data_IF_668731482874
#
_entry.id   IF_668731482874
#
_cell.length_a   1.000
_cell.length_b   1.000
_cell.length_c   1.000
_cell.angle_alpha   90.00
_cell.angle_beta   90.00
_cell.angle_gamma   90.00
#
_symmetry.space_group_name_H-M   'P 1'
#
loop_
_entity.id
_entity.type
_entity.pdbx_description
1 polymer ?
#
# COMPACT_ATOMS: atom_id res chain seq x y z
N UNK A 1 21.27 -18.56 -13.86
CA UNK A 1 20.42 -17.45 -13.27
C UNK A 1 20.07 -17.55 -11.29
N UNK A 2 20.22 -16.38 -10.71
CA UNK A 2 20.39 -16.51 -9.68
C UNK A 2 18.42 -16.78 -8.82
N UNK A 3 18.23 -17.46 -8.22
CA UNK A 3 16.98 -17.64 -7.95
C UNK A 3 16.38 -16.51 -7.13
N UNK A 4 14.90 -16.49 -7.57
CA UNK A 4 14.13 -15.42 -7.05
C UNK A 4 14.32 -15.40 -5.36
N UNK A 5 14.32 -14.46 -4.80
CA UNK A 5 14.48 -14.46 -3.19
C UNK A 5 13.36 -15.04 -2.67
N UNK A 6 13.07 -15.68 -1.57
CA UNK A 6 12.14 -16.01 -1.02
C UNK A 6 11.28 -14.92 -0.39
N UNK A 7 10.23 -14.98 -0.18
CA UNK A 7 9.29 -13.99 0.13
C UNK A 7 8.30 -14.41 1.45
N UNK A 8 7.93 -13.25 2.27
CA UNK A 8 6.80 -13.21 2.94
C UNK A 8 5.88 -12.50 2.45
N UNK A 9 4.53 -12.75 2.13
CA UNK A 9 3.64 -11.91 1.65
C UNK A 9 2.45 -11.69 2.91
N UNK A 10 2.54 -10.63 3.47
CA UNK A 10 1.41 -10.14 4.30
C UNK A 10 0.22 -9.52 3.75
N UNK A 11 -1.43 -10.00 4.07
CA UNK A 11 -2.51 -9.58 3.53
C UNK A 11 -3.16 -9.17 4.89
N UNK A 12 -3.21 -7.74 5.66
CA UNK A 12 -3.86 -7.48 6.87
C UNK A 12 -5.70 -7.14 6.39
N UNK A 13 -5.97 -7.65 6.88
CA UNK A 13 -7.71 -8.16 6.65
C UNK A 13 -8.55 -7.25 8.20
N UNK A 14 -9.39 -6.82 7.90
CA UNK A 14 -10.40 -5.83 8.62
C UNK A 14 -11.74 -5.99 8.07
N UNK A 15 -12.65 -7.21 9.16
CA UNK A 15 -14.13 -7.01 8.36
C UNK A 15 -14.85 -6.96 7.52
N UNK A 16 -13.20 -7.46 6.40
CA UNK A 16 -13.84 -7.98 4.53
C UNK A 16 -12.96 -9.33 4.50
N UNK A 17 -13.30 -10.33 4.75
CA UNK A 17 -12.32 -11.55 4.92
C UNK A 17 -12.77 -11.87 3.61
N UNK A 18 -13.96 -11.57 2.59
CA UNK A 18 -14.09 -11.80 1.06
C UNK A 18 -13.15 -11.38 -0.06
N UNK A 19 -12.85 -10.12 0.55
CA UNK A 19 -11.62 -9.37 -0.22
C UNK A 19 -10.68 -9.75 -0.13
N UNK A 20 -10.14 -10.18 1.61
CA UNK A 20 -8.99 -10.53 1.60
C UNK A 20 -8.40 -11.95 0.93
N UNK A 21 -9.63 -13.16 0.71
CA UNK A 21 -9.53 -14.13 0.20
C UNK A 21 -9.28 -14.10 -1.01
N UNK A 22 -9.81 -12.87 -1.96
CA UNK A 22 -10.02 -12.61 -3.13
C UNK A 22 -8.46 -12.61 -3.47
N UNK A 23 -8.39 -11.05 -2.52
CA UNK A 23 -6.36 -10.86 -2.99
C UNK A 23 -5.60 -12.19 -2.71
N UNK A 24 -5.54 -12.94 -1.67
CA UNK A 24 -4.70 -14.36 -1.73
C UNK A 24 -4.83 -15.05 -2.94
N UNK A 25 -6.28 -14.96 -3.30
CA UNK A 25 -6.37 -16.08 -4.45
C UNK A 25 -5.51 -15.75 -5.60
N UNK A 26 -5.51 -14.49 -5.66
CA UNK A 26 -4.49 -13.26 -6.84
C UNK A 26 -3.01 -14.26 -6.88
N UNK A 27 -2.79 -14.02 -5.73
CA UNK A 27 -0.98 -14.26 -5.29
C UNK A 27 -0.60 -15.17 -5.57
N UNK A 28 -1.38 -15.94 -4.44
CA UNK A 28 -1.05 -17.85 -4.34
C UNK A 28 -0.65 -18.66 -5.19
N UNK A 29 -1.27 -18.43 -6.89
CA UNK A 29 -0.51 -19.10 -7.61
C UNK A 29 0.71 -18.57 -8.13
N UNK A 30 1.52 -17.61 -7.55
CA UNK A 30 2.75 -16.86 -8.21
C UNK A 30 3.56 -17.55 -7.08
N UNK A 31 3.19 -18.23 -5.53
CA UNK A 31 4.13 -18.54 -4.44
C UNK A 31 5.10 -19.73 -4.32
N UNK A 32 5.88 -20.05 -4.42
CA UNK A 32 6.42 -21.16 -4.48
C UNK A 32 6.94 -21.83 -2.92
N UNK A 33 8.08 -22.68 -3.16
CA UNK A 33 8.59 -23.66 -1.99
C UNK A 33 9.56 -22.35 -1.11
N UNK A 34 9.33 -21.97 0.09
CA UNK A 34 10.47 -21.46 0.87
C UNK A 34 9.58 -20.26 0.94
N UNK A 35 8.45 -19.53 0.23
CA UNK A 35 7.54 -18.22 0.59
C UNK A 35 6.30 -18.57 1.53
N UNK A 36 5.63 -17.86 2.11
CA UNK A 36 5.10 -17.95 3.04
C UNK A 36 4.31 -16.96 2.37
N UNK A 37 2.58 -17.00 2.52
CA UNK A 37 1.49 -16.25 2.77
C UNK A 37 0.93 -16.46 4.21
N UNK A 38 0.76 -14.92 4.85
CA UNK A 38 0.55 -14.58 6.08
C UNK A 38 -0.86 -13.73 5.60
N UNK A 39 -1.79 -14.37 6.11
CA UNK A 39 -3.20 -13.33 6.23
C UNK A 39 -3.05 -13.13 8.01
N UNK A 40 -3.57 -11.94 8.14
CA UNK A 40 -3.45 -11.15 9.55
C UNK A 40 -5.24 -10.89 9.44
N UNK A 41 -5.67 -11.46 10.11
CA UNK A 41 -7.27 -10.99 11.26
C UNK A 41 -6.67 -9.83 12.17
N UNK A 42 -7.06 -8.55 12.19
CA UNK A 42 -6.25 -7.96 12.87
C UNK A 42 -7.31 -7.24 13.71
N UNK A 43 -8.11 -8.03 14.44
CA UNK A 43 -8.92 -8.11 15.37
C UNK A 43 -10.41 -7.79 15.32
N UNK A 44 -10.76 -8.00 14.13
CA UNK A 44 -11.86 -7.63 12.96
C UNK A 44 -13.21 -7.54 13.95
N UNK A 45 -13.44 -9.10 14.89
CA UNK A 45 -14.39 -9.18 16.14
C UNK A 45 -15.58 -9.30 15.45
N UNK A 46 -15.63 -10.09 14.25
CA UNK A 46 -16.82 -10.70 13.77
C UNK A 46 -16.57 -11.60 12.78
N UNK A 47 -17.10 -13.20 11.93
CA UNK A 47 -16.57 -14.06 11.59
C UNK A 47 -15.30 -13.88 10.79
N UNK A 48 -14.64 -12.94 10.42
CA UNK A 48 -13.61 -13.26 9.32
C UNK A 48 -12.62 -14.01 9.75
N UNK A 49 -12.11 -14.29 11.36
CA UNK A 49 -11.25 -15.33 11.33
C UNK A 49 -11.43 -16.88 10.67
N UNK A 50 -13.17 -16.83 11.05
CA UNK A 50 -13.37 -18.13 10.67
C UNK A 50 -13.61 -18.19 8.90
N UNK A 51 -14.00 -17.43 8.45
CA UNK A 51 -13.74 -17.59 6.96
C UNK A 51 -12.60 -17.53 6.06
N UNK A 52 -12.01 -16.84 6.55
CA UNK A 52 -10.26 -16.88 6.26
C UNK A 52 -9.94 -18.30 6.37
N UNK A 53 -9.73 -18.76 7.55
CA UNK A 53 -9.49 -20.35 8.05
C UNK A 53 -10.27 -21.20 6.91
N UNK A 54 -11.57 -21.12 6.71
CA UNK A 54 -12.17 -21.91 5.56
C UNK A 54 -11.63 -22.01 4.14
N UNK A 55 -10.92 -21.00 3.48
CA UNK A 55 -10.18 -20.75 2.62
C UNK A 55 -8.76 -20.94 2.34
N UNK A 56 -8.23 -21.31 3.67
CA UNK A 56 -7.19 -21.40 3.67
C UNK A 56 -6.14 -23.11 2.90
N UNK A 57 -7.08 -24.36 2.76
CA UNK A 57 -6.67 -25.15 2.20
C UNK A 57 -6.74 -25.07 0.67
N UNK A 58 -7.69 -24.49 -0.12
CA UNK A 58 -7.65 -23.78 -1.34
C UNK A 58 -6.39 -23.15 -1.47
N UNK A 59 -5.97 -22.31 -0.70
CA UNK A 59 -4.80 -21.13 -0.90
C UNK A 59 -3.92 -22.09 -0.87
N UNK A 60 -3.32 -23.13 0.00
CA UNK A 60 -2.52 -24.17 0.12
C UNK A 60 -2.39 -25.09 -0.98
N UNK A 61 -3.39 -25.26 -1.70
CA UNK A 61 -3.23 -26.21 -2.81
C UNK A 61 -2.77 -25.17 -3.97
N UNK A 62 -3.33 -24.05 -4.20
CA UNK A 62 -2.38 -23.04 -5.20
C UNK A 62 -1.44 -22.96 -5.01
N UNK A 63 -0.70 -22.74 -3.97
CA UNK A 63 0.81 -22.30 -3.63
C UNK A 63 1.71 -23.05 -3.40
N UNK A 64 1.94 -23.83 -4.44
CA UNK A 64 3.27 -24.55 -5.35
C UNK A 64 4.24 -24.98 -4.01
N UNK A 65 3.69 -25.56 -2.57
CA UNK A 65 4.95 -25.90 -1.69
C UNK A 65 5.13 -24.82 -0.55
N UNK A 66 4.45 -23.53 -0.63
CA UNK A 66 4.96 -22.19 0.18
C UNK A 66 3.62 -22.77 0.93
N UNK A 67 4.33 -21.78 2.38
CA UNK A 67 3.49 -22.02 3.55
C UNK A 67 2.75 -21.18 3.91
N UNK A 68 1.56 -21.21 4.13
CA UNK A 68 -0.10 -20.78 4.35
C UNK A 68 -0.78 -20.71 5.62
N UNK A 69 -0.62 -19.63 6.20
CA UNK A 69 -1.14 -19.38 7.69
C UNK A 69 -2.01 -17.95 8.04
N UNK A 70 -2.79 -18.00 8.54
CA UNK A 70 -3.53 -17.05 9.33
C UNK A 70 -3.10 -17.12 10.87
N UNK A 71 -2.92 -15.48 10.76
CA UNK A 71 -2.64 -14.96 12.44
C UNK A 71 -3.97 -14.20 12.61
N UNK A 72 -4.01 -14.01 14.03
CA UNK A 72 -5.40 -13.24 14.42
C UNK A 72 -5.17 -12.77 15.87
N UNK A 73 -4.89 -10.86 15.15
CA UNK A 73 -4.69 -9.95 16.79
C UNK A 73 -6.13 -10.22 17.50
N UNK A 74 -6.20 -10.07 18.98
CA UNK A 74 -6.68 -10.02 19.48
C UNK A 74 -7.81 -8.43 19.57
N UNK A 75 -7.18 -7.30 19.10
CA UNK A 75 -7.37 -6.50 18.76
C UNK A 75 -7.28 -5.36 17.56
N UNK A 76 -8.00 -4.65 17.24
CA UNK A 76 -7.44 -3.53 15.65
C UNK A 76 -6.58 -2.95 16.59
N UNK A 77 -5.59 -2.81 16.67
CA UNK A 77 -4.76 -1.70 16.90
C UNK A 77 -3.78 -1.03 15.51
N UNK A 78 -4.42 -1.17 14.08
CA UNK A 78 -4.20 -0.80 13.10
C UNK A 78 -3.55 -1.39 11.95
N UNK A 79 -3.25 -0.39 11.14
CA UNK A 79 -2.69 -1.47 9.81
C UNK A 79 -1.26 -1.91 10.20
N UNK A 80 -0.31 -0.92 10.37
CA UNK A 80 0.84 -1.17 10.60
C UNK A 80 1.05 -2.08 12.10
N UNK A 81 0.28 -2.45 12.97
CA UNK A 81 0.29 -3.53 13.91
C UNK A 81 -0.16 -4.81 13.20
N UNK A 82 -0.85 -5.31 11.82
CA UNK A 82 -1.13 -6.22 11.21
C UNK A 82 -0.41 -6.69 10.55
N UNK A 83 0.50 -5.71 10.11
CA UNK A 83 1.69 -6.04 9.30
C UNK A 83 2.87 -6.22 10.23
N UNK A 84 3.13 -5.50 11.11
CA UNK A 84 4.54 -6.52 12.23
C UNK A 84 3.71 -7.17 12.61
N UNK A 85 2.45 -7.91 12.91
CA UNK A 85 1.88 -9.82 13.39
C UNK A 85 2.26 -10.29 12.46
N UNK A 86 2.19 -10.05 11.01
CA UNK A 86 2.34 -10.82 9.80
C UNK A 86 3.72 -11.20 9.52
N UNK A 87 4.28 -9.97 9.66
CA UNK A 87 5.95 -10.32 9.59
C UNK A 87 7.06 -10.67 11.05
N UNK A 88 5.95 -10.97 11.93
CA UNK A 88 6.41 -11.58 13.29
C UNK A 88 7.68 -12.75 12.84
N UNK A 89 8.71 -12.94 13.17
CA UNK A 89 9.79 -14.07 13.05
C UNK A 89 9.85 -14.52 11.34
N UNK A 90 10.02 -13.69 10.44
CA UNK A 90 10.17 -13.46 8.84
C UNK A 90 11.82 -14.16 8.81
N UNK A 91 11.74 -15.50 7.82
CA UNK A 91 13.09 -15.81 7.67
C UNK A 91 13.04 -16.06 6.42
N UNK A 92 12.33 -15.35 5.61
CA UNK A 92 12.52 -14.97 4.19
C UNK A 92 13.29 -13.80 3.86
N UNK A 93 14.00 -13.86 2.38
CA UNK A 93 14.64 -12.85 1.78
C UNK A 93 14.19 -11.56 1.97
N UNK A 94 12.94 -11.33 1.19
CA UNK A 94 11.89 -10.14 1.26
C UNK A 94 10.54 -10.26 2.30
N UNK A 95 9.99 -9.06 2.27
CA UNK A 95 8.12 -8.79 2.97
C UNK A 95 7.95 -8.18 2.06
N UNK A 96 6.78 -8.61 1.69
CA UNK A 96 5.85 -8.18 0.95
C UNK A 96 4.15 -7.88 1.16
N UNK A 97 3.91 -6.60 0.69
CA UNK A 97 2.43 -6.09 1.04
C UNK A 97 1.50 -6.35 0.44
N UNK A 98 0.41 -6.46 0.33
CA UNK A 98 -0.47 -6.37 -0.37
C UNK A 98 -1.93 -6.13 0.24
N UNK A 99 -2.57 -5.14 0.11
CA UNK A 99 -3.73 -4.68 -0.03
C UNK A 99 -4.82 -5.66 0.47
N UNK A 100 -5.72 -6.16 1.08
CA UNK A 100 -6.89 -6.98 0.45
C UNK A 100 -7.86 -6.64 -0.44
N UNK A 101 -8.15 -5.08 -0.34
CA UNK A 101 -8.49 -4.91 -1.71
C UNK A 101 -8.42 -4.82 -2.67
N UNK A 102 -6.81 -5.22 -3.18
CA UNK A 102 -6.12 -5.77 -4.41
C UNK A 102 -6.01 -6.96 -4.71
N UNK A 103 -6.04 -6.95 -6.14
CA UNK A 103 -5.15 -8.15 -6.68
C UNK A 103 -4.44 -8.54 -7.69
N UNK A 104 -3.38 -8.94 -8.55
CA UNK A 104 -2.23 -9.23 -8.64
C UNK A 104 -2.31 -9.65 -10.08
N UNK A 105 -1.88 -9.41 -11.31
CA UNK A 105 -1.62 -10.13 -12.42
C UNK A 105 -0.55 -11.09 -12.63
N UNK A 106 -0.41 -11.63 -13.50
CA UNK A 106 0.63 -13.26 -13.58
C UNK A 106 1.77 -12.39 -13.72
N UNK A 107 3.05 -13.09 -12.80
CA UNK A 107 4.22 -12.44 -12.62
C UNK A 107 4.40 -11.44 -11.77
N UNK A 108 3.54 -11.06 -11.48
CA UNK A 108 3.55 -10.18 -10.56
C UNK A 108 5.09 -10.41 -9.06
N UNK A 109 4.70 -11.25 -9.30
CA UNK A 109 5.76 -11.32 -7.40
C UNK A 109 7.13 -11.34 -8.08
N UNK A 110 7.09 -11.99 -9.13
CA UNK A 110 8.54 -12.12 -9.44
C UNK A 110 9.01 -11.09 -10.11
N UNK A 111 8.49 -10.37 -10.61
CA UNK A 111 8.65 -8.56 -10.98
C UNK A 111 8.71 -7.65 -10.21
N UNK A 112 8.36 -7.92 -9.06
CA UNK A 112 8.65 -6.71 -8.16
C UNK A 112 9.94 -7.26 -7.36
N UNK A 113 10.02 -8.83 -6.52
CA UNK A 113 11.13 -9.07 -6.06
C UNK A 113 12.62 -8.58 -7.04
N UNK A 114 12.41 -8.63 -8.20
CA UNK A 114 13.52 -8.84 -9.06
C UNK A 114 15.04 -7.86 -8.94
N UNK A 115 14.28 -6.47 -8.40
CA UNK A 115 14.75 -5.47 -8.56
C UNK A 115 15.77 -5.74 -6.87
N UNK A 116 15.23 -6.40 -5.68
CA UNK A 116 15.85 -6.27 -4.56
C UNK A 116 17.12 -6.80 -4.48
N UNK A 117 18.19 -5.75 -3.88
CA UNK A 117 19.42 -6.08 -3.19
C UNK A 117 20.19 -5.85 -4.69
N UNK A 118 19.50 -5.55 -6.08
CA UNK A 118 20.26 -4.28 -7.29
C UNK A 118 20.68 -2.96 -6.56
N UNK A 119 21.53 -2.54 -7.28
CA UNK A 119 22.43 -0.94 -6.92
C UNK A 119 21.77 -0.35 -8.19
N UNK A 120 21.20 1.02 -7.50
CA UNK A 120 20.57 1.89 -8.45
C UNK A 120 20.88 3.46 -7.36
N UNK A 121 21.55 4.15 -8.68
CA UNK A 121 21.86 5.30 -7.96
C UNK A 121 22.77 5.68 -6.70
N UNK A 122 24.04 4.30 -6.86
CA UNK A 122 24.55 4.32 -5.49
C UNK A 122 25.01 3.95 -4.53
N UNK A 123 22.88 3.15 -4.49
CA UNK A 123 22.57 2.62 -3.08
C UNK A 123 22.05 1.57 -3.61
N UNK A 124 22.02 0.53 -2.86
CA UNK A 124 21.43 -0.76 -2.94
C UNK A 124 19.72 -0.44 -2.73
N UNK A 125 19.27 -1.29 -3.63
CA UNK A 125 17.33 -1.18 -3.61
C UNK A 125 17.07 -2.11 -2.68
N UNK A 126 16.81 -1.31 -1.51
CA UNK A 126 16.54 -1.94 -0.38
C UNK A 126 14.55 -2.02 -0.60
N UNK A 127 13.98 -1.64 -1.30
CA UNK A 127 12.38 -1.69 -1.73
C UNK A 127 11.81 -1.47 -2.73
N UNK A 128 10.89 -2.24 -3.18
CA UNK A 128 10.09 -2.16 -4.44
C UNK A 128 9.11 -1.57 -4.35
N UNK A 129 8.20 -1.00 -5.52
CA UNK A 129 6.66 -0.47 -5.59
C UNK A 129 5.74 -0.77 -7.01
N UNK A 130 5.12 -1.34 -6.90
CA UNK A 130 4.25 -2.31 -7.89
C UNK A 130 3.30 -0.80 -8.71
N UNK A 131 2.85 -0.97 -9.81
CA UNK A 131 2.10 -0.31 -10.68
C UNK A 131 0.78 -0.27 -10.24
N UNK A 132 0.39 0.17 -8.88
CA UNK A 132 -0.94 0.31 -8.77
C UNK A 132 -2.28 0.76 -9.57
N UNK A 133 -3.14 0.20 -10.21
CA UNK A 133 -4.14 0.37 -11.03
C UNK A 133 -5.21 0.46 -10.29
N UNK A 134 -6.41 1.23 -10.35
CA UNK A 134 -7.29 2.02 -9.73
C UNK A 134 -8.42 0.61 -10.84
N UNK A 135 -9.30 -0.28 -9.95
CA UNK A 135 -10.11 -1.16 -10.61
C UNK A 135 -11.36 -0.10 -11.51
N UNK A 136 -11.49 -0.77 -12.37
CA UNK A 136 -13.57 -0.59 -13.25
C UNK A 136 -12.33 0.64 -14.47
N UNK A 137 -13.02 1.41 -14.91
CA UNK A 137 -12.82 2.02 -16.16
C UNK A 137 -13.68 3.73 -15.86
N UNK A 138 -12.80 4.77 -16.03
CA UNK A 138 -13.07 6.10 -15.31
C UNK A 138 -13.16 7.05 -16.87
N UNK A 139 -13.77 8.21 -16.73
CA UNK A 139 -13.98 9.21 -17.42
C UNK A 139 -14.00 10.56 -16.78
N UNK A 140 -13.27 11.56 -17.45
CA UNK A 140 -13.67 12.76 -16.68
C UNK A 140 -15.18 13.40 -16.44
N UNK A 141 -15.14 13.91 -15.34
CA UNK A 141 -16.41 14.22 -14.64
C UNK A 141 -17.20 15.49 -15.58
N UNK A 142 -17.94 15.76 -15.82
CA UNK A 142 -18.67 16.82 -16.55
C UNK A 142 -19.31 18.14 -16.00
N UNK A 143 -18.85 18.85 -16.60
CA UNK A 143 -19.32 20.32 -15.47
C UNK A 143 -20.98 20.04 -15.23
N UNK A 144 -20.99 20.41 -14.14
CA UNK A 144 -22.75 20.45 -13.34
C UNK A 144 -23.01 18.76 -13.12
N UNK A 145 -22.31 17.79 -13.21
CA UNK A 145 -22.52 16.27 -12.82
C UNK A 145 -22.30 16.00 -11.72
N UNK A 146 -23.71 15.70 -10.71
CA UNK A 146 -23.08 15.12 -9.66
C UNK A 146 -23.07 13.47 -9.06
N UNK A 147 -22.09 13.21 -9.37
CA UNK A 147 -21.71 11.71 -9.41
C UNK A 147 -20.47 11.45 -8.10
N UNK A 148 -20.51 10.50 -7.63
CA UNK A 148 -19.43 9.83 -6.85
C UNK A 148 -17.71 10.12 -7.79
N UNK A 149 -17.09 10.51 -7.19
CA UNK A 149 -16.05 11.26 -8.12
C UNK A 149 -14.45 11.30 -7.49
N UNK A 150 -13.80 10.93 -7.71
CA UNK A 150 -12.25 11.12 -7.36
C UNK A 150 -11.74 12.47 -7.83
N UNK A 151 -10.63 13.16 -6.74
CA UNK A 151 -9.89 14.31 -7.46
C UNK A 151 -8.43 14.03 -7.27
N UNK A 152 -8.21 14.23 -8.84
CA UNK A 152 -6.79 14.36 -8.79
C UNK A 152 -5.79 15.98 -8.38
N UNK A 153 -4.78 15.45 -8.51
CA UNK A 153 -3.68 16.47 -8.08
C UNK A 153 -3.63 18.29 -8.38
N UNK A 154 -4.01 18.43 -9.58
CA UNK A 154 -4.64 19.45 -10.42
C UNK A 154 -5.56 20.03 -10.59
N UNK A 155 -6.96 19.03 -9.71
CA UNK A 155 -8.28 19.14 -9.32
C UNK A 155 -8.67 18.39 -10.99
N UNK A 156 -8.56 17.71 -12.03
CA UNK A 156 -9.48 17.03 -12.15
C UNK A 156 -9.80 15.68 -11.34
N UNK A 157 -11.28 15.97 -11.92
CA UNK A 157 -12.30 14.97 -11.27
C UNK A 157 -12.44 13.80 -12.44
N UNK A 158 -12.57 12.75 -11.64
CA UNK A 158 -12.87 11.22 -12.30
C UNK A 158 -14.21 10.57 -11.83
N UNK A 159 -14.88 10.51 -12.67
CA UNK A 159 -15.88 9.29 -12.07
C UNK A 159 -16.09 7.64 -12.73
N UNK A 160 -16.21 7.01 -11.84
CA UNK A 160 -15.84 5.56 -12.33
C UNK A 160 -16.96 5.46 -13.63
N UNK A 161 -16.91 4.65 -14.53
CA UNK A 161 -18.21 4.06 -15.06
C UNK A 161 -18.64 2.66 -14.48
N UNK A 162 -19.98 2.63 -14.66
CA UNK A 162 -21.05 1.46 -14.67
C UNK A 162 -20.68 0.44 -15.81
N UNK A 163 -20.47 -0.80 -15.71
CA UNK A 163 -19.88 -2.29 -16.21
C UNK A 163 -20.48 -2.23 -17.58
N UNK A 164 -21.55 -1.49 -17.99
CA UNK A 164 -22.56 -1.25 -19.46
C UNK A 164 -21.72 -0.24 -20.23
N UNK A 165 -21.07 0.83 -19.48
CA UNK A 165 -20.69 2.47 -20.14
C UNK A 165 -18.74 1.46 -20.55
N UNK A 166 -18.53 0.50 -20.07
CA UNK A 166 -16.72 0.87 -19.63
C UNK A 166 -15.90 0.74 -20.88
N UNK A 167 -16.48 0.60 -22.01
CA UNK A 167 -15.61 0.10 -23.20
C UNK A 167 -14.79 1.40 -23.76
N UNK A 168 -15.79 2.64 -23.43
CA UNK A 168 -14.49 4.03 -23.82
C UNK A 168 -13.75 4.47 -22.45
N UNK A 169 -14.30 4.37 -21.07
CA UNK A 169 -13.06 5.01 -20.17
C UNK A 169 -11.46 4.44 -20.46
N UNK A 170 -11.38 5.14 -19.43
CA UNK A 170 -9.64 5.41 -19.05
C UNK A 170 -9.51 3.87 -17.86
N UNK A 171 -8.16 3.76 -17.60
CA UNK A 171 -7.64 3.35 -16.87
C UNK A 171 -6.44 3.86 -15.83
N UNK A 172 -6.91 4.40 -15.07
CA UNK A 172 -6.12 5.09 -13.95
C UNK A 172 -5.16 4.00 -12.89
N UNK A 173 -4.59 5.57 -12.69
CA UNK A 173 -3.00 5.03 -11.91
C UNK A 173 -3.82 5.33 -10.27
N UNK A 174 -3.58 4.12 -9.27
CA UNK A 174 -3.53 4.64 -8.26
C UNK A 174 -2.40 5.09 -7.69
N UNK A 175 -0.93 4.11 -7.97
CA UNK A 175 0.01 4.77 -7.44
C UNK A 175 1.16 4.30 -8.06
N UNK A 176 2.69 5.03 -8.28
CA UNK A 176 3.56 3.98 -8.67
C UNK A 176 4.65 4.18 -7.60
N UNK A 177 4.49 4.64 -6.18
CA UNK A 177 5.03 4.73 -5.17
C UNK A 177 4.86 5.62 -4.68
N UNK A 178 5.38 6.45 -3.82
CA UNK A 178 4.93 7.93 -2.73
C UNK A 178 6.24 8.69 -3.45
N UNK A 179 5.26 9.68 -3.04
CA UNK A 179 5.77 11.58 -2.81
C UNK A 179 6.09 11.93 -1.54
N UNK A 180 7.01 13.04 -1.31
CA UNK A 180 6.61 14.10 0.15
C UNK A 180 6.61 15.43 -0.55
N UNK A 181 5.45 16.15 -0.50
CA UNK A 181 5.75 17.57 -0.77
C UNK A 181 6.44 18.26 -0.06
N UNK A 182 7.15 19.70 -0.13
CA UNK A 182 8.15 20.93 0.18
C UNK A 182 7.04 20.72 1.49
N UNK A 183 6.20 20.57 1.86
CA UNK A 183 5.16 20.72 3.00
C UNK A 183 5.03 19.78 4.13
N UNK A 184 5.64 18.71 3.66
CA UNK A 184 5.92 17.15 4.72
C UNK A 184 4.35 16.78 4.23
N UNK A 185 3.47 16.40 3.26
CA UNK A 185 2.15 15.90 2.89
C UNK A 185 2.97 14.63 2.25
N UNK A 186 3.20 13.57 2.28
CA UNK A 186 3.02 12.26 1.69
C UNK A 186 1.83 12.08 0.79
N UNK A 187 1.58 11.87 -0.68
CA UNK A 187 0.80 11.10 -1.71
C UNK A 187 1.11 10.36 -2.46
N UNK A 188 0.04 9.44 -3.40
CA UNK A 188 0.40 8.89 -4.14
C UNK A 188 1.14 9.31 -5.61
N UNK A 189 2.20 9.17 -5.99
CA UNK A 189 2.92 9.75 -7.67
C UNK A 189 1.91 8.85 -8.32
N UNK A 190 1.74 9.66 -9.17
CA UNK A 190 0.69 9.57 -10.38
C UNK A 190 -0.78 9.03 -10.10
N UNK A 191 -1.50 9.70 -8.71
CA UNK A 191 -2.40 9.69 -8.41
C UNK A 191 -3.55 10.15 -9.02
N UNK A 192 -4.36 9.58 -10.27
CA UNK A 192 -5.27 9.27 -11.32
C UNK A 192 -5.13 10.05 -12.31
N UNK A 193 -3.34 9.51 -12.71
CA UNK A 193 -2.72 9.84 -13.93
C UNK A 193 -3.58 8.62 -14.83
N UNK A 194 -3.79 8.83 -16.33
CA UNK A 194 -4.19 7.83 -17.05
C UNK A 194 -3.17 6.64 -17.32
N UNK A 195 -3.20 5.32 -17.02
CA UNK A 195 -2.12 4.13 -17.19
C UNK A 195 -1.73 3.96 -18.76
N UNK A 196 -2.71 4.29 -19.87
CA UNK A 196 -2.01 4.40 -20.90
C UNK A 196 -1.07 5.68 -21.40
N UNK A 197 -0.01 4.92 -22.01
CA UNK A 197 1.06 5.81 -21.99
C UNK A 197 2.06 6.19 -20.86
N UNK A 198 1.83 5.81 -19.54
CA UNK A 198 2.63 6.48 -18.56
C UNK A 198 4.26 5.75 -18.88
N UNK A 199 4.83 7.01 -18.42
CA UNK A 199 6.04 6.86 -18.45
C UNK A 199 6.92 7.37 -17.23
N UNK A 200 6.48 6.91 -16.31
CA UNK A 200 7.06 6.93 -15.06
C UNK A 200 8.44 6.44 -14.50
N UNK A 201 9.44 7.42 -13.94
CA UNK A 201 10.44 6.89 -13.36
C UNK A 201 10.69 6.26 -12.41
N UNK A 202 11.77 4.87 -13.23
CA UNK A 202 11.84 3.92 -11.81
C UNK A 202 12.19 4.27 -10.07
N UNK A 203 13.37 5.25 -10.41
CA UNK A 203 13.50 6.23 -9.08
C UNK A 203 12.50 6.53 -8.29
N UNK A 204 12.07 6.53 -7.18
CA UNK A 204 11.04 7.08 -6.19
C UNK A 204 11.62 7.11 -4.89
N UNK A 205 10.54 8.60 -4.28
CA UNK A 205 11.29 8.52 -3.28
C UNK A 205 10.55 7.24 -2.45
N UNK A 206 9.92 6.69 -2.57
CA UNK A 206 9.35 5.61 -1.42
C UNK A 206 8.04 4.59 -2.11
N UNK A 207 7.70 4.00 -0.94
CA UNK A 207 6.62 2.63 -1.97
C UNK A 207 5.34 3.24 -1.66
N UNK A 208 4.77 2.37 -2.14
CA UNK A 208 3.03 2.50 -1.79
C UNK A 208 2.52 1.40 -0.98
N UNK A 209 2.22 1.19 0.26
CA UNK A 209 1.76 0.11 1.49
C UNK A 209 0.79 -0.95 0.60
N UNK A 210 -0.22 -0.21 -0.20
CA UNK A 210 -1.01 -0.83 -0.79
C UNK A 210 -0.42 -2.27 -1.73
N UNK A 211 0.79 -2.38 -2.32
CA UNK A 211 1.73 -3.37 -2.83
C UNK A 211 3.13 -2.96 -3.17
N UNK A 212 4.15 -3.34 -2.15
CA UNK A 212 5.31 -3.16 -2.60
C UNK A 212 6.01 -4.78 -2.05
N UNK A 213 7.43 -4.43 -2.12
CA UNK A 213 8.00 -5.01 -1.53
C UNK A 213 9.46 -4.33 -0.47
N UNK A 214 9.90 -5.15 0.51
CA UNK A 214 10.70 -4.49 1.13
C UNK A 214 11.99 -5.96 1.37
N UNK A 215 13.07 -5.68 0.98
CA UNK A 215 14.42 -6.82 1.43
C UNK A 215 14.37 -7.18 2.95
N UNK A 216 14.55 -7.83 3.29
CA UNK A 216 14.69 -8.78 4.80
C UNK A 216 16.02 -7.63 5.43
N UNK A 217 16.70 -7.69 4.99
CA UNK A 217 18.14 -6.83 5.19
C UNK A 217 17.47 -5.88 5.79
N UNK A 218 17.19 -4.45 4.88
CA UNK A 218 16.26 -3.29 4.64
C UNK A 218 15.25 -3.11 5.95
N UNK A 219 14.45 -4.25 5.62
CA UNK A 219 13.18 -4.24 6.56
C UNK A 219 14.04 -4.19 8.52
N UNK A 220 15.12 -5.42 8.65
CA UNK A 220 15.27 -5.39 9.63
C UNK A 220 16.45 -4.17 10.10
N UNK A 221 17.08 -3.70 9.19
CA UNK A 221 18.03 -2.35 9.66
C UNK A 221 17.29 -1.04 9.80
N UNK A 222 15.90 -1.02 9.18
CA UNK A 222 14.88 0.02 9.59
C UNK A 222 13.45 -0.42 10.93
N UNK A 223 14.19 -1.27 11.55
CA UNK A 223 12.85 -2.04 12.58
C UNK A 223 11.59 -2.28 12.10
N UNK A 224 11.55 -2.34 11.09
CA UNK A 224 10.13 -3.10 10.58
C UNK A 224 8.92 -1.65 10.17
N UNK A 225 7.84 -1.93 9.97
CA UNK A 225 6.91 -1.15 9.12
C UNK A 225 6.25 -0.46 11.43
N UNK A 226 6.20 1.49 11.45
CA UNK A 226 5.97 1.28 12.99
C UNK A 226 4.14 1.33 13.09
N UNK A 227 3.77 0.82 14.46
CA UNK A 227 2.56 0.61 14.55
C UNK A 227 1.78 1.67 15.40
N UNK A 228 2.34 2.52 15.68
CA UNK A 228 1.56 3.80 16.64
C UNK A 228 0.54 4.71 15.67
N UNK A 229 0.91 4.20 14.42
CA UNK A 229 -0.13 5.21 13.27
C UNK A 229 -1.43 5.06 13.32
N UNK A 230 -2.09 4.06 13.28
CA UNK A 230 -3.30 2.90 13.72
C UNK A 230 -3.68 3.02 12.04
N UNK A 231 -3.33 4.00 11.34
CA UNK A 231 -3.60 4.29 9.94
C UNK A 231 -3.52 4.99 9.32
N UNK A 232 -2.91 4.90 8.13
CA UNK A 232 -2.36 5.89 6.69
C UNK A 232 -0.54 6.58 7.54
N UNK A 233 0.08 6.71 6.35
CA UNK A 233 1.41 7.27 6.45
C UNK A 233 2.63 6.59 6.58
N UNK A 234 1.94 4.84 7.15
CA UNK A 234 3.05 4.03 8.17
C UNK A 234 4.09 3.68 6.94
N UNK A 235 3.50 3.81 5.76
CA UNK A 235 4.68 3.61 4.00
C UNK A 235 5.57 4.72 3.86
N UNK A 236 5.12 6.31 3.88
CA UNK A 236 5.87 7.25 3.87
C UNK A 236 6.28 7.57 5.32
N UNK A 237 6.50 6.97 6.36
CA UNK A 237 7.31 6.96 7.10
C UNK A 237 8.66 5.36 7.34
N UNK A 238 7.87 4.61 6.65
CA UNK A 238 8.95 3.30 6.37
C UNK A 238 9.60 3.87 4.78
N UNK A 239 9.15 4.50 4.25
CA UNK A 239 9.93 5.28 3.30
C UNK A 239 11.27 6.53 3.43
N UNK A 240 10.50 7.09 4.35
CA UNK A 240 12.04 8.09 5.21
C UNK A 240 12.72 7.28 5.86
N UNK A 241 12.69 6.17 6.88
CA UNK A 241 13.61 5.08 7.40
C UNK A 241 14.91 4.60 6.14
N UNK A 242 13.92 4.07 5.01
CA UNK A 242 14.48 3.64 4.40
C UNK A 242 15.95 4.24 3.93
N UNK A 243 15.64 5.22 3.42
CA UNK A 243 16.60 6.09 2.59
C UNK A 243 17.45 6.82 3.68
N UNK A 244 16.71 7.37 4.58
CA UNK A 244 18.00 7.65 6.16
C UNK A 244 18.75 6.65 6.27
N UNK A 245 18.60 4.98 6.34
CA UNK A 245 19.47 3.94 6.27
C UNK A 245 20.43 3.88 4.99
N UNK A 246 20.05 4.80 4.06
CA UNK A 246 20.79 4.65 2.62
C UNK A 246 20.48 3.69 1.49
N UNK A 247 19.58 3.17 1.72
CA UNK A 247 18.50 2.56 0.48
C UNK A 247 17.79 3.46 -0.18
N UNK A 248 18.16 2.47 -1.57
CA UNK A 248 17.13 2.98 -2.49
C UNK A 248 15.51 2.42 -2.87
N UNK A 249 14.81 3.18 -3.35
CA UNK A 249 13.75 2.51 -3.13
C UNK A 249 13.31 2.58 -5.17
N UNK A 250 12.60 1.73 -5.78
CA UNK A 250 12.40 1.36 -7.39
C UNK A 250 11.08 1.00 -7.55
N UNK A 251 10.29 2.05 -8.36
CA UNK A 251 9.31 1.27 -9.33
C UNK A 251 9.14 0.27 -10.20
N UNK A 252 8.39 -0.77 -10.43
CA UNK A 252 8.32 -1.70 -11.10
C UNK A 252 7.10 -1.87 -11.87
N UNK A 253 7.43 -1.57 -13.23
CA UNK A 253 6.29 -1.53 -14.23
C UNK A 253 5.43 -2.96 -14.34
N UNK A 254 6.23 -3.37 -14.71
CA UNK A 254 6.02 -5.44 -14.84
C UNK A 254 5.27 -5.96 -13.61
N UNK A 255 5.04 -5.23 -12.47
CA UNK A 255 4.78 -5.90 -11.14
C UNK A 255 3.27 -5.13 -11.24
N UNK A 256 2.15 -5.57 -11.65
CA UNK A 256 0.82 -4.90 -11.72
C UNK A 256 -0.01 -5.74 -10.67
N UNK A 257 -0.75 -4.51 -9.94
CA UNK A 257 -1.54 -4.79 -8.70
C UNK A 257 -2.95 -3.56 -9.53
N UNK A 258 -4.49 -4.24 -9.10
CA UNK A 258 -5.59 -3.85 -9.26
C UNK A 258 -6.49 -3.69 -8.18
N UNK A 259 -6.46 -2.10 -7.63
CA UNK A 259 -6.81 -2.15 -6.28
C UNK A 259 -8.38 -1.43 -6.47
N UNK A 260 -9.16 -2.16 -5.45
CA UNK A 260 -10.24 -1.60 -5.05
C UNK A 260 -10.87 -0.76 -4.34
N UNK A 261 -9.77 0.70 -4.63
CA UNK A 261 -9.80 2.01 -4.08
C UNK A 261 -11.40 2.26 -2.99
N UNK A 262 -11.26 2.62 -1.45
CA UNK A 262 -12.41 2.87 -1.07
C UNK A 262 -13.15 1.95 -0.42
N UNK A 263 -12.98 0.70 -0.89
CA UNK A 263 -13.85 -0.69 -0.97
C UNK A 263 -13.75 -1.04 0.80
N UNK A 264 -12.82 -0.84 1.66
CA UNK A 264 -12.60 -1.03 3.11
C UNK A 264 -12.34 0.10 3.83
N UNK A 265 -12.29 1.05 3.31
CA UNK A 265 -12.34 2.30 4.46
C UNK A 265 -12.65 4.19 3.63
N UNK A 266 -13.68 4.87 3.97
CA UNK A 266 -14.59 5.58 3.53
C UNK A 266 -12.84 6.93 3.92
N UNK A 267 -12.87 7.70 2.68
CA UNK A 267 -11.69 8.64 2.43
C UNK A 267 -11.80 10.10 2.93
N UNK A 268 -13.57 10.14 3.21
CA UNK A 268 -14.43 11.15 4.19
C UNK A 268 -14.69 11.32 5.64
N UNK A 269 -14.25 10.14 6.06
CA UNK A 269 -15.13 10.15 7.86
C UNK A 269 -14.21 11.15 8.68
N UNK A 270 -14.72 11.55 10.04
CA UNK A 270 -14.33 12.52 10.49
C UNK A 270 -12.80 11.48 11.34
N UNK A 271 -13.12 10.10 11.42
CA UNK A 271 -11.66 9.24 11.91
C UNK A 271 -10.67 9.61 10.63
N UNK A 272 -10.90 9.40 10.05
CA UNK A 272 -9.96 9.22 8.65
C UNK A 272 -9.20 11.19 8.73
N UNK A 273 -10.09 12.14 8.61
CA UNK A 273 -9.48 13.18 8.54
C UNK A 273 -8.22 13.69 9.77
N UNK A 274 -8.86 13.16 10.43
CA UNK A 274 -8.38 12.98 12.39
C UNK A 274 -6.68 12.76 12.56
N UNK A 275 -6.71 11.09 12.05
CA UNK A 275 -6.00 10.17 11.88
C UNK A 275 -4.44 10.73 10.88
N UNK A 276 -5.44 11.00 9.58
CA UNK A 276 -4.35 11.85 8.81
C UNK A 276 -3.65 13.21 8.94
N UNK A 277 -4.62 13.57 9.96
CA UNK A 277 -3.74 15.03 9.93
C UNK A 277 -3.24 14.96 11.04
N UNK A 278 -3.25 13.93 12.18
CA UNK A 278 -2.54 13.78 13.34
C UNK A 278 -1.13 13.19 12.35
N UNK A 279 -1.00 11.83 12.30
CA UNK A 279 0.20 11.11 11.15
C UNK A 279 0.85 12.29 10.44
N UNK A 280 0.42 12.88 9.97
CA UNK A 280 1.17 13.88 9.13
C UNK A 280 2.12 14.29 10.08
N UNK A 281 1.39 15.29 10.69
CA UNK A 281 2.50 15.83 11.64
C UNK A 281 3.22 15.08 12.65
N UNK A 282 2.85 13.69 13.00
CA UNK A 282 4.10 12.86 13.68
C UNK A 282 5.43 12.66 12.50
N UNK A 283 4.58 11.95 11.30
CA UNK A 283 6.06 11.65 9.99
C UNK A 283 6.62 13.10 9.83
N UNK A 284 6.04 13.98 9.98
CA UNK A 284 7.09 15.29 9.41
C UNK A 284 7.71 15.67 10.51
N UNK A 285 7.44 15.53 11.55
CA UNK A 285 8.29 15.60 12.96
C UNK A 285 9.18 15.20 13.42
N UNK A 286 9.36 13.83 12.86
CA UNK A 286 10.40 12.73 12.63
C UNK A 286 11.10 12.78 11.48
N UNK A 287 10.94 13.06 10.63
CA UNK A 287 11.77 13.41 9.28
C UNK A 287 12.12 14.38 8.63
N UNK A 288 11.31 15.48 9.01
CA UNK A 288 11.11 16.83 7.98
C UNK A 288 12.19 18.12 8.73
N UNK A 289 12.38 18.64 7.97
CA UNK A 289 13.34 20.03 8.79
C UNK A 289 12.22 20.58 9.43
N UNK A 290 13.08 21.05 10.28
CA UNK A 290 12.05 22.01 11.60
C UNK A 290 11.32 23.19 10.79
N UNK A 291 11.33 24.12 9.94
CA UNK A 291 10.91 24.67 8.86
C UNK A 291 9.81 24.30 8.34
N UNK A 292 9.66 23.26 8.06
CA UNK A 292 8.08 22.34 7.31
C UNK A 292 7.29 21.77 8.45
N UNK A 293 7.38 21.53 9.88
CA UNK A 293 7.13 21.10 11.08
C UNK A 293 6.71 22.05 11.71
N UNK A 294 7.61 23.77 11.37
CA UNK A 294 7.02 25.03 11.95
C UNK A 294 5.61 25.18 11.02
N UNK A 295 6.14 25.25 9.70
CA UNK A 295 4.47 25.90 9.12
C UNK A 295 3.23 24.72 8.85
N UNK A 296 4.03 23.48 9.33
CA UNK A 296 3.11 22.57 8.92
C UNK A 296 1.71 23.06 10.32
N UNK A 297 2.14 23.01 11.66
CA UNK A 297 1.92 23.26 12.20
C UNK A 297 1.13 24.79 12.63
N UNK A 298 1.25 25.51 12.30
CA UNK A 298 0.77 26.71 12.02
C UNK A 298 -0.27 27.05 10.84
N UNK A 299 0.10 26.16 9.57
CA UNK A 299 -1.21 25.88 9.43
C UNK A 299 -2.69 24.79 9.38
N UNK A 300 -1.90 23.76 10.30
CA UNK A 300 -2.82 23.19 11.29
C UNK A 300 -3.89 24.22 12.07
N UNK A 301 -2.65 24.87 12.63
CA UNK A 301 -3.67 25.76 13.53
C UNK A 301 -4.82 26.90 13.04
N UNK A 302 -3.90 27.50 11.65
CA UNK A 302 -5.17 28.27 10.97
C UNK A 302 -6.18 27.70 10.31
N UNK A 303 -6.15 26.63 10.28
CA UNK A 303 -7.52 25.53 9.72
C UNK A 303 -8.30 25.39 10.88
N UNK A 304 -7.95 24.83 12.04
CA UNK A 304 -8.63 24.18 13.07
C UNK A 304 -9.44 25.76 13.57
N UNK A 305 -8.71 26.85 13.63
CA UNK A 305 -9.51 28.13 13.90
C UNK A 305 -10.16 28.65 13.13
N UNK A 306 -10.13 28.47 12.08
CA UNK A 306 -11.27 28.75 10.58
C UNK A 306 -12.53 27.70 10.80
N UNK A 307 -12.07 26.31 11.43
CA UNK A 307 -13.15 25.47 11.32
C UNK A 307 -14.01 25.26 12.92
N UNK A 308 -13.51 26.75 14.12
CA UNK A 308 -14.53 27.29 14.56
C UNK A 308 -14.17 26.22 16.36
N UNK A 309 -12.32 25.66 16.30
CA UNK A 309 -12.10 24.95 17.17
C UNK A 309 -13.58 23.91 18.29
N UNK A 310 -14.03 23.33 17.16
CA UNK A 310 -15.00 22.15 17.98
C UNK A 310 -14.34 20.59 18.25
#
# INVERSE_FOLDING_TARGET
>A
MSARPTVRVIIVNWRNPALTLRAARSIAPQLGSGDHLVLVDNGSGDDSAAVISGGLDALRGAAAGARVSLVENPVNAGFGAGVAAGAGGADEDAIALLNNDATVDDGYLDALLAPLGTTRGGAEVGATTALILLSGTWRPLADGEDRPHLVARDGARWTRLDDDEAGEGAVLVNSTGNLVDASGNGYDRDWLSPARGLDAPVDVFGVCGGACAVSRRAWEAVGGIRTDLFMYYEDTDLSWRLREAGYAAAYVSGAVARHDHAASSGTGSPMFIRVNARNRLVVAAEHAPARVVVSALARSLVRAARAGFR
#
